data_IF_902185524383
#
_entry.id   IF_902185524383
#
_cell.length_a   1.000
_cell.length_b   1.000
_cell.length_c   1.000
_cell.angle_alpha   90.00
_cell.angle_beta   90.00
_cell.angle_gamma   90.00
#
_symmetry.space_group_name_H-M   'P 1'
#
loop_
_entity.id
_entity.type
_entity.pdbx_description
1 polymer ?
#
# COMPACT_ATOMS: atom_id res chain seq x y z
N UNK A 1 18.25 -0.91 15.84
CA UNK A 1 17.58 -1.22 16.25
C UNK A 1 16.86 -1.21 15.07
N UNK A 2 16.01 -1.55 15.15
CA UNK A 2 14.91 -1.75 14.82
C UNK A 2 14.78 -1.08 13.58
N UNK A 3 15.03 -0.60 12.28
CA UNK A 3 14.31 -0.07 11.46
C UNK A 3 12.55 -0.40 11.18
N UNK A 4 12.45 -1.34 11.61
CA UNK A 4 10.79 -1.82 11.37
C UNK A 4 10.20 -1.19 12.12
N UNK A 5 9.69 -0.41 12.38
CA UNK A 5 8.84 1.08 12.89
C UNK A 5 8.17 1.69 12.04
N UNK A 6 8.62 1.48 10.75
CA UNK A 6 7.86 2.87 9.43
C UNK A 6 6.67 1.96 8.66
N UNK A 7 6.26 0.64 9.21
CA UNK A 7 5.14 0.37 8.48
C UNK A 7 4.76 -0.56 9.97
N UNK A 8 3.39 0.19 10.11
CA UNK A 8 2.54 -0.80 11.34
C UNK A 8 1.48 -1.72 10.15
N UNK A 9 1.14 -2.65 10.15
CA UNK A 9 0.82 -4.05 9.93
C UNK A 9 -0.14 -4.48 10.87
N UNK A 10 -1.23 -4.30 10.16
CA UNK A 10 -2.74 -4.98 11.14
C UNK A 10 -3.29 -5.90 10.32
N UNK A 11 -3.43 -7.23 10.65
CA UNK A 11 -4.64 -8.34 10.42
C UNK A 11 -5.65 -7.90 10.83
N UNK A 12 -7.09 -7.57 10.30
CA UNK A 12 -8.12 -7.68 10.93
C UNK A 12 -8.63 -8.97 10.73
N UNK A 13 -9.05 -10.21 11.03
CA UNK A 13 -9.35 -11.53 10.82
C UNK A 13 -10.75 -11.59 10.51
N UNK A 14 -11.70 -10.37 11.37
CA UNK A 14 -13.09 -10.68 10.83
C UNK A 14 -13.67 -10.00 9.26
N UNK A 15 -12.60 -9.12 9.37
CA UNK A 15 -12.65 -8.39 7.76
C UNK A 15 -11.61 -9.18 6.68
N UNK A 16 -10.83 -10.21 7.05
CA UNK A 16 -9.72 -10.72 6.40
C UNK A 16 -9.01 -9.48 5.27
N UNK A 17 -8.72 -8.69 5.99
CA UNK A 17 -7.66 -7.46 5.37
C UNK A 17 -6.48 -7.08 6.23
N UNK A 18 -5.30 -6.89 5.35
CA UNK A 18 -4.28 -6.70 5.98
C UNK A 18 -4.30 -4.72 6.10
N UNK A 19 -4.10 -3.84 7.10
CA UNK A 19 -4.43 -2.50 6.61
C UNK A 19 -2.79 -2.37 7.15
N UNK A 20 -2.37 -1.72 6.75
CA UNK A 20 -0.40 -1.14 6.64
C UNK A 20 -0.27 0.68 6.45
N UNK A 21 -0.01 1.25 7.79
CA UNK A 21 -0.11 2.40 8.16
C UNK A 21 1.39 2.46 7.86
N UNK A 22 1.76 3.81 7.17
CA UNK A 22 2.86 3.44 6.36
C UNK A 22 3.57 5.42 6.91
N UNK A 23 4.82 5.57 7.60
CA UNK A 23 5.32 6.68 7.96
C UNK A 23 6.37 6.42 7.68
N UNK A 24 6.90 7.24 6.30
CA UNK A 24 7.80 6.92 6.15
C UNK A 24 7.83 7.66 4.70
N UNK A 25 9.26 8.63 4.75
CA UNK A 25 10.05 9.36 3.06
C UNK A 25 10.79 8.46 2.67
N UNK A 26 10.25 8.26 1.34
CA UNK A 26 11.12 7.24 0.25
C UNK A 26 12.15 8.67 -0.41
N UNK A 27 13.40 8.50 -0.01
CA UNK A 27 14.43 9.10 -0.57
C UNK A 27 15.23 9.03 -1.99
N UNK A 28 15.43 7.58 -1.50
CA UNK A 28 16.55 6.90 -2.61
C UNK A 28 15.95 5.84 -3.12
N UNK A 29 16.77 4.91 -3.91
CA UNK A 29 16.30 3.88 -4.18
C UNK A 29 16.70 2.58 -3.21
N UNK A 30 17.48 2.72 -2.28
CA UNK A 30 17.51 1.54 -1.19
C UNK A 30 16.66 2.12 0.11
N UNK A 31 16.08 3.01 0.35
CA UNK A 31 15.21 2.89 0.62
C UNK A 31 13.35 2.51 0.18
N UNK A 32 13.23 2.28 -1.06
CA UNK A 32 12.73 1.55 -1.70
C UNK A 32 12.83 -0.05 -1.36
N UNK A 33 14.45 -0.37 -1.51
CA UNK A 33 13.84 -1.74 -1.55
C UNK A 33 13.81 -1.94 -0.25
N UNK A 34 14.03 -1.31 0.99
CA UNK A 34 13.65 -1.70 2.30
C UNK A 34 12.23 -1.43 2.37
N UNK A 35 11.72 -0.85 1.91
CA UNK A 35 9.85 -0.69 1.77
C UNK A 35 8.99 -1.92 1.65
N UNK A 36 10.15 -2.63 0.49
CA UNK A 36 9.61 -3.83 0.09
C UNK A 36 9.45 -5.00 0.18
N UNK A 37 11.31 -4.73 1.32
CA UNK A 37 11.03 -5.74 1.85
C UNK A 37 10.28 -5.93 2.98
N UNK A 38 10.00 -4.61 3.49
CA UNK A 38 9.02 -4.86 4.94
C UNK A 38 7.60 -5.78 4.67
N UNK A 39 7.16 -5.25 3.17
CA UNK A 39 6.27 -5.91 2.75
C UNK A 39 6.35 -7.46 2.34
N UNK A 40 7.63 -8.19 1.69
CA UNK A 40 7.86 -9.22 2.11
C UNK A 40 8.22 -9.95 2.98
N UNK A 41 8.59 -9.78 4.24
CA UNK A 41 9.10 -9.98 5.29
C UNK A 41 7.53 -10.39 5.73
N UNK A 42 6.46 -9.37 6.10
CA UNK A 42 5.40 -9.55 6.35
C UNK A 42 4.49 -10.67 5.88
N UNK A 43 4.39 -10.88 4.60
CA UNK A 43 3.20 -11.15 3.89
C UNK A 43 3.65 -12.86 3.70
N UNK A 44 5.28 -12.99 3.24
CA UNK A 44 5.85 -14.36 3.01
C UNK A 44 5.21 -15.31 4.21
N UNK A 45 5.69 -14.83 5.05
CA UNK A 45 5.44 -15.93 6.59
C UNK A 45 4.24 -16.25 7.28
N UNK A 46 3.61 -15.25 6.71
CA UNK A 46 1.96 -15.26 7.09
C UNK A 46 0.71 -15.45 7.09
N UNK A 47 1.37 -15.74 5.38
CA UNK A 47 -0.18 -16.13 4.44
C UNK A 47 0.34 -17.11 3.30
N UNK A 48 -0.52 -17.54 3.10
CA UNK A 48 -0.15 -19.13 1.79
C UNK A 48 -1.45 -18.42 0.81
N UNK A 49 -1.97 -17.44 0.93
CA UNK A 49 -2.75 -16.92 -0.23
C UNK A 49 -2.78 -15.43 -0.61
N UNK A 50 -3.31 -14.80 -1.30
CA UNK A 50 -2.76 -13.13 -1.25
C UNK A 50 -4.35 -12.54 -0.62
N UNK A 51 -4.28 -11.68 0.11
CA UNK A 51 -5.02 -10.98 0.67
C UNK A 51 -5.29 -9.43 0.20
N UNK A 52 -6.43 -9.02 0.53
CA UNK A 52 -6.79 -7.69 0.60
C UNK A 52 -5.81 -6.55 1.30
N UNK A 53 -5.74 -5.47 1.00
CA UNK A 53 -4.84 -4.45 1.86
C UNK A 53 -5.05 -3.04 1.46
N UNK A 54 -4.92 -2.37 2.89
CA UNK A 54 -5.42 -0.95 3.02
C UNK A 54 -4.16 -0.83 3.26
N UNK A 55 -4.14 0.49 2.47
CA UNK A 55 -2.73 1.32 2.63
C UNK A 55 -2.81 2.26 3.45
N UNK A 56 -2.86 2.90 4.64
CA UNK A 56 -3.03 4.26 4.80
C UNK A 56 -1.75 4.84 4.61
N UNK A 57 -1.66 5.70 3.88
CA UNK A 57 -0.52 6.87 3.30
C UNK A 57 -0.46 7.72 3.64
N UNK A 58 -1.24 8.53 4.75
CA UNK A 58 -1.39 10.16 5.21
C UNK A 58 0.10 10.68 5.40
N UNK A 59 0.77 9.85 5.82
CA UNK A 59 2.51 10.26 6.47
C UNK A 59 3.33 9.61 5.50
N UNK A 60 2.82 9.11 4.43
CA UNK A 60 3.78 8.17 3.16
C UNK A 60 4.02 9.33 2.28
N UNK A 61 5.44 9.63 1.94
CA UNK A 61 6.13 10.14 1.02
C UNK A 61 7.10 9.49 0.30
N UNK A 62 7.18 9.92 -0.99
CA UNK A 62 8.19 9.50 -2.09
C UNK A 62 8.76 10.50 -2.72
N UNK A 63 9.91 10.50 -2.74
CA UNK A 63 10.43 11.52 -3.55
C UNK A 63 10.26 11.72 -5.14
N UNK A 64 10.26 12.78 -5.61
CA UNK A 64 9.87 12.40 -7.26
C UNK A 64 10.84 11.73 -8.50
N UNK A 65 11.99 12.23 -8.04
CA UNK A 65 13.52 11.44 -8.38
C UNK A 65 13.26 10.08 -8.30
N UNK A 66 13.07 9.25 -7.52
CA UNK A 66 12.35 7.78 -7.56
C UNK A 66 11.46 7.39 -7.94
N UNK A 67 10.57 8.63 -8.24
CA UNK A 67 8.89 7.96 -8.61
C UNK A 67 8.82 6.76 -9.38
N UNK A 68 9.34 6.26 -10.49
CA UNK A 68 9.44 5.32 -11.21
C UNK A 68 9.68 4.07 -11.01
N UNK A 69 11.32 4.15 -9.76
CA UNK A 69 11.59 3.55 -9.03
C UNK A 69 10.33 2.20 -8.34
N UNK A 70 10.23 3.61 -7.11
CA UNK A 70 9.10 2.98 -6.41
C UNK A 70 7.71 2.17 -7.07
N UNK A 71 7.33 3.23 -8.52
CA UNK A 71 6.05 2.44 -8.87
C UNK A 71 6.38 1.14 -8.92
N UNK A 72 7.27 0.55 -9.79
CA UNK A 72 7.95 -0.65 -10.49
C UNK A 72 7.89 -1.83 -9.14
N UNK A 73 8.17 -1.21 -7.98
CA UNK A 73 8.47 -1.78 -6.48
C UNK A 73 6.73 -2.39 -6.01
N UNK A 74 6.37 -1.09 -6.06
CA UNK A 74 4.76 -1.17 -5.62
C UNK A 74 4.35 -1.71 -6.59
N UNK A 75 4.26 -2.03 -7.23
CA UNK A 75 3.66 -2.74 -8.83
C UNK A 75 3.47 -4.36 -8.23
N UNK A 76 4.93 -4.61 -8.10
CA UNK A 76 5.28 -6.31 -7.28
C UNK A 76 4.84 -6.33 -5.72
N UNK A 77 4.63 -5.39 -5.03
CA UNK A 77 3.95 -5.63 -3.86
C UNK A 77 2.27 -6.07 -4.06
N UNK A 78 1.81 -5.54 -5.04
CA UNK A 78 0.40 -5.62 -5.21
C UNK A 78 0.58 -6.69 -5.80
N UNK A 79 1.14 -7.47 -7.37
CA UNK A 79 1.17 -8.16 -7.68
C UNK A 79 1.54 -9.69 -6.90
N UNK A 80 2.39 -9.51 -6.22
CA UNK A 80 2.66 -10.69 -5.49
C UNK A 80 2.31 -11.07 -4.30
N UNK A 81 1.31 -10.44 -3.34
CA UNK A 81 0.80 -10.14 -1.92
C UNK A 81 -0.18 -10.04 -1.92
N UNK A 82 -0.74 -8.98 -3.16
CA UNK A 82 -2.51 -8.64 -2.43
C UNK A 82 -3.29 -9.32 -3.68
N UNK A 83 -4.71 -9.80 -3.67
CA UNK A 83 -5.59 -9.65 -3.85
C UNK A 83 -6.83 -8.60 -4.77
N UNK A 84 -6.42 -7.21 -3.45
CA UNK A 84 -6.76 -6.27 -4.07
C UNK A 84 -6.19 -5.12 -3.50
N UNK A 85 -6.18 -3.94 -4.00
CA UNK A 85 -5.69 -2.95 -2.79
C UNK A 85 -6.59 -1.96 -2.63
N UNK A 86 -6.20 -0.57 -1.54
CA UNK A 86 -7.20 0.36 -1.10
C UNK A 86 -6.38 1.70 -0.27
N UNK A 87 -6.21 2.48 -0.81
CA UNK A 87 -5.24 3.70 -0.56
C UNK A 87 -6.15 5.01 0.63
N UNK A 88 -5.81 5.25 1.17
CA UNK A 88 -6.35 6.25 2.34
C UNK A 88 -5.83 7.10 2.60
N UNK A 89 -5.79 8.21 1.83
CA UNK A 89 -5.01 9.14 1.98
C UNK A 89 -5.43 10.74 2.43
N UNK A 90 -5.37 11.64 3.17
CA UNK A 90 -6.29 12.65 3.31
C UNK A 90 -5.27 14.22 3.14
N UNK A 91 -4.30 13.93 2.56
CA UNK A 91 -3.51 14.87 1.70
C UNK A 91 -3.51 14.88 0.52
N UNK A 92 -4.61 15.95 0.06
CA UNK A 92 -4.44 16.12 -1.36
C UNK A 92 -3.84 16.29 -2.49
N UNK A 93 -2.41 16.38 -2.13
CA UNK A 93 -0.74 16.47 -2.64
C UNK A 93 -0.38 15.10 -2.68
N UNK A 94 -0.45 14.41 -1.71
CA UNK A 94 0.02 13.18 -1.98
C UNK A 94 -1.45 12.11 -2.97
N UNK A 95 -2.54 12.48 -2.60
CA UNK A 95 -3.14 11.62 -3.57
C UNK A 95 -2.89 12.15 -5.21
N UNK A 96 -2.50 13.36 -5.40
CA UNK A 96 -2.37 13.25 -6.78
C UNK A 96 -0.93 12.78 -7.22
N UNK A 97 0.35 12.61 -6.53
CA UNK A 97 1.55 11.89 -6.66
C UNK A 97 1.03 10.29 -6.98
N UNK A 98 -0.09 9.64 -6.13
CA UNK A 98 -0.57 8.36 -6.05
C UNK A 98 -1.32 8.20 -7.31
N UNK A 99 -2.52 8.65 -8.12
CA UNK A 99 -2.78 8.95 -9.34
C UNK A 99 -1.60 9.08 -10.29
N UNK A 100 -0.92 9.76 -10.14
CA UNK A 100 -0.07 9.93 -11.28
C UNK A 100 0.86 8.37 -11.28
N UNK A 101 1.29 8.10 -10.35
CA UNK A 101 2.18 6.81 -10.03
C UNK A 101 1.30 5.41 -10.33
N UNK A 102 -0.12 5.32 -10.14
CA UNK A 102 -0.84 4.43 -10.85
C UNK A 102 -1.01 4.77 -11.84
N UNK A 103 -1.20 5.71 -12.66
CA UNK A 103 -1.55 5.82 -14.42
C UNK A 103 -0.18 5.33 -15.01
N UNK A 104 1.00 5.86 -14.66
CA UNK A 104 2.17 5.57 -15.36
C UNK A 104 2.34 4.06 -14.90
N UNK A 105 2.23 3.33 -14.28
CA UNK A 105 2.27 2.18 -13.70
C UNK A 105 0.69 0.65 -14.22
N UNK A 106 -0.48 1.77 -14.54
CA UNK A 106 -0.96 0.45 -14.71
C UNK A 106 -1.76 -0.23 -13.74
N UNK A 107 -1.70 0.26 -12.56
CA UNK A 107 -1.94 -0.47 -11.49
C UNK A 107 -3.65 0.61 -10.85
N UNK A 108 -4.51 -0.05 -10.81
CA UNK A 108 -5.72 0.25 -10.16
C UNK A 108 -5.77 1.63 -8.87
N UNK A 109 -6.80 2.47 -9.00
CA UNK A 109 -6.42 4.13 -8.77
C UNK A 109 -7.48 3.76 -7.81
N UNK A 110 -7.44 3.05 -6.54
CA UNK A 110 -8.50 2.80 -5.60
C UNK A 110 -8.02 3.91 -4.13
N UNK A 111 -8.55 5.12 -4.26
CA UNK A 111 -7.97 6.09 -3.48
C UNK A 111 -8.98 6.83 -2.60
N UNK A 112 -8.84 6.52 -1.57
CA UNK A 112 -10.12 7.10 -0.24
C UNK A 112 -9.60 7.87 0.42
N UNK A 113 -10.55 8.90 1.24
CA UNK A 113 -10.01 9.63 2.24
C UNK A 113 -10.39 9.33 3.77
N UNK A 114 -10.83 8.02 4.03
CA UNK A 114 -11.34 7.66 5.02
C UNK A 114 -10.82 6.05 5.22
N UNK A 115 -10.21 5.36 6.51
CA UNK A 115 -10.50 3.71 6.32
C UNK A 115 -11.95 3.38 6.05
N UNK A 116 -12.62 3.59 6.71
CA UNK A 116 -14.01 3.56 6.38
C UNK A 116 -14.77 3.43 5.31
N UNK A 117 -14.41 4.82 4.51
CA UNK A 117 -14.76 4.12 3.20
C UNK A 117 -13.93 3.57 2.24
N UNK A 118 -12.90 2.85 2.57
CA UNK A 118 -12.10 1.63 1.88
C UNK A 118 -12.68 0.68 2.65
N UNK A 119 -13.05 0.68 3.58
CA UNK A 119 -13.46 -1.02 3.85
C UNK A 119 -14.35 -1.39 3.29
N UNK A 120 -15.69 0.06 3.40
CA UNK A 120 -17.15 -0.24 2.36
C UNK A 120 -16.90 -0.14 0.99
N UNK A 121 -15.81 0.42 0.31
CA UNK A 121 -15.67 -0.45 -0.94
C UNK A 121 -14.81 -1.47 -0.82
N UNK A 122 -13.92 -2.15 -0.21
CA UNK A 122 -13.60 -3.10 0.21
C UNK A 122 -14.80 -4.59 -0.42
N UNK A 123 -15.56 -4.49 1.09
CA UNK A 123 -17.01 -5.31 1.13
C UNK A 123 -18.22 -4.83 -0.26
N UNK A 124 -18.18 -3.82 -0.95
CA UNK A 124 -19.16 -3.97 -2.22
C UNK A 124 -18.05 -4.67 -3.41
N UNK A 125 -16.53 -4.22 -3.60
CA UNK A 125 -16.02 -5.20 -4.22
C UNK A 125 -16.09 -6.81 -4.45
N UNK A 126 -16.56 -7.11 -2.99
CA UNK A 126 -16.76 -8.11 -2.47
C UNK A 126 -17.53 -9.12 -3.18
N UNK A 127 -19.27 -8.13 -3.13
CA UNK A 127 -20.09 -8.38 -3.16
C UNK A 127 -20.21 -8.77 -4.59
N UNK A 128 -19.65 -8.50 -5.22
CA UNK A 128 -19.63 -7.98 -6.83
C UNK A 128 -19.29 -9.36 -7.48
N UNK A 129 -18.59 -10.38 -6.94
CA UNK A 129 -18.30 -11.51 -7.57
C UNK A 129 -18.94 -12.83 -7.31
#
# INVERSE_FOLDING_TARGET
MGMSGRINFTYRMSLDVVIAEVDWALESEDDVLAWYEEYKRYFSGRFDRKVDLILELSRFHVHPRIGTFFGEHRARVLSEFTRRSYRVNQGARERTFMYTSSAIHGAPANHFTSLDDAIAAMMRDREGQ
#
